data_IF_082921641424
#
_entry.id   IF_082921641424
#
_cell.length_a   1.000
_cell.length_b   1.000
_cell.length_c   1.000
_cell.angle_alpha   90.00
_cell.angle_beta   90.00
_cell.angle_gamma   90.00
#
_symmetry.space_group_name_H-M   'P 1'
#
loop_
_entity.id
_entity.type
_entity.pdbx_description
1 polymer ?
#
# COMPACT_ATOMS: atom_id res chain seq x y z
N UNK A 1 22.20 100.31 -6.03
CA UNK A 1 21.75 99.77 -6.95
C UNK A 1 20.78 98.42 -6.43
N UNK A 2 19.97 98.68 -5.77
CA UNK A 2 18.13 98.63 -5.83
C UNK A 2 18.16 97.13 -5.89
N UNK A 3 17.54 97.16 -4.29
CA UNK A 3 16.10 97.59 -4.07
C UNK A 3 15.03 96.30 -4.65
N UNK A 4 14.44 95.73 -3.79
CA UNK A 4 12.73 95.43 -3.78
C UNK A 4 12.57 94.05 -2.38
N UNK A 5 12.54 94.26 -1.55
CA UNK A 5 10.63 94.31 -1.37
C UNK A 5 9.97 93.34 -1.47
N UNK A 6 9.18 92.60 -0.70
CA UNK A 6 8.55 92.17 0.38
C UNK A 6 7.83 91.28 1.10
N UNK A 7 7.92 91.10 1.95
CA UNK A 7 5.99 90.13 2.68
C UNK A 7 6.59 88.40 3.28
N UNK A 8 6.47 88.80 4.78
CA UNK A 8 6.01 87.89 5.46
C UNK A 8 4.48 87.55 5.15
N UNK A 9 4.65 85.99 5.30
CA UNK A 9 3.39 85.76 6.03
C UNK A 9 3.21 84.53 6.75
N UNK A 10 3.23 84.18 7.82
CA UNK A 10 2.61 83.04 9.18
C UNK A 10 1.98 82.06 8.69
N UNK A 11 1.88 80.75 8.15
CA UNK A 11 1.15 79.56 8.49
C UNK A 11 1.78 78.02 8.36
N UNK A 12 1.32 78.27 9.82
CA UNK A 12 1.44 76.73 10.60
C UNK A 12 1.37 75.23 9.76
N UNK A 13 2.22 74.32 10.40
CA UNK A 13 2.91 73.11 9.76
C UNK A 13 1.59 72.11 9.22
N UNK A 14 1.66 71.50 8.36
CA UNK A 14 1.01 70.56 7.99
C UNK A 14 1.67 68.70 8.61
N UNK A 15 1.95 68.77 9.96
CA UNK A 15 2.11 67.90 10.88
C UNK A 15 1.58 66.96 11.60
N UNK A 16 0.08 67.51 11.34
CA UNK A 16 -0.97 66.92 11.59
C UNK A 16 -1.81 65.95 10.56
N UNK A 17 -2.11 66.23 9.59
CA UNK A 17 -2.65 65.44 8.23
C UNK A 17 -2.40 64.01 8.31
N UNK A 18 -0.72 64.44 8.77
CA UNK A 18 0.11 63.44 8.18
C UNK A 18 0.18 62.05 8.98
N UNK A 19 -0.11 62.61 10.01
CA UNK A 19 -0.50 61.91 11.44
C UNK A 19 -2.07 61.55 11.62
N UNK A 20 -3.04 61.74 10.91
CA UNK A 20 -3.52 61.40 10.95
C UNK A 20 -4.49 60.17 10.41
N UNK A 21 -3.36 59.92 9.02
CA UNK A 21 -3.09 58.79 7.98
C UNK A 21 -2.19 57.70 8.70
N UNK A 22 -1.46 57.94 9.31
CA UNK A 22 -0.75 56.86 10.30
C UNK A 22 -1.72 56.06 11.47
N UNK A 23 -2.54 57.16 11.76
CA UNK A 23 -3.43 56.91 13.21
C UNK A 23 -4.83 55.96 12.34
N UNK A 24 -5.39 56.06 10.99
CA UNK A 24 -5.87 55.46 10.52
C UNK A 24 -5.26 54.16 10.25
N UNK A 25 -4.28 54.25 9.97
CA UNK A 25 -3.78 52.83 9.50
C UNK A 25 -3.28 51.55 10.73
N UNK A 26 -3.32 52.62 11.76
CA UNK A 26 -2.84 52.13 13.28
C UNK A 26 -4.55 51.50 13.75
N UNK A 27 -5.41 52.03 13.40
CA UNK A 27 -6.39 51.38 14.12
C UNK A 27 -7.35 50.35 13.35
N UNK A 28 -6.82 50.39 11.78
CA UNK A 28 -6.91 49.39 11.13
C UNK A 28 -6.28 48.00 11.02
N UNK A 29 -5.18 48.41 11.83
CA UNK A 29 -4.36 47.24 12.82
C UNK A 29 -4.51 46.86 13.57
N UNK A 30 -5.55 47.70 14.53
CA UNK A 30 -5.92 47.36 16.03
C UNK A 30 -7.24 46.83 16.21
N UNK A 31 -8.29 47.33 14.69
CA UNK A 31 -9.25 46.13 14.40
C UNK A 31 -9.14 44.70 13.93
N UNK A 32 -7.88 44.46 13.37
CA UNK A 32 -7.02 43.18 13.70
C UNK A 32 -6.89 42.49 14.88
N UNK A 33 -7.01 43.00 15.69
CA UNK A 33 -6.13 42.67 17.58
C UNK A 33 -7.49 41.89 18.15
N UNK A 34 -8.71 42.13 17.89
CA UNK A 34 -10.01 42.68 18.67
C UNK A 34 -10.13 41.04 18.66
N UNK A 35 -10.11 40.16 17.79
CA UNK A 35 -10.52 38.63 17.19
C UNK A 35 -10.19 37.57 18.82
N UNK A 36 -9.40 38.51 19.46
CA UNK A 36 -8.84 37.51 20.69
C UNK A 36 -9.86 36.59 21.48
N UNK A 37 -11.10 36.91 22.06
CA UNK A 37 -11.82 37.06 22.94
C UNK A 37 -13.25 36.54 23.14
N UNK A 38 -13.76 36.29 22.10
CA UNK A 38 -15.27 35.44 21.62
C UNK A 38 -15.40 34.39 20.77
N UNK A 39 -14.01 34.18 19.84
CA UNK A 39 -14.45 33.05 19.04
C UNK A 39 -14.52 31.91 19.26
N UNK A 40 -14.27 31.10 20.58
CA UNK A 40 -14.47 29.72 20.55
C UNK A 40 -15.56 29.61 21.45
N UNK A 41 -16.29 30.33 22.13
CA UNK A 41 -17.86 30.28 23.01
C UNK A 41 -19.30 30.03 21.54
N UNK A 42 -18.98 31.15 20.84
CA UNK A 42 -19.59 31.37 19.16
C UNK A 42 -19.51 29.81 18.76
N UNK A 43 -18.21 29.29 18.40
CA UNK A 43 -17.99 28.25 17.74
C UNK A 43 -18.73 27.04 18.25
N UNK A 44 -18.76 26.68 19.54
CA UNK A 44 -18.95 25.68 20.78
C UNK A 44 -20.78 25.50 20.41
N UNK A 45 -21.07 26.92 20.56
CA UNK A 45 -22.44 27.06 20.15
C UNK A 45 -23.37 27.01 18.84
N UNK A 46 -22.59 27.34 18.02
CA UNK A 46 -23.14 26.68 16.68
C UNK A 46 -22.80 25.36 16.13
N UNK A 47 -21.80 24.82 16.55
CA UNK A 47 -21.39 23.49 16.94
C UNK A 47 -22.46 22.28 16.90
N UNK A 48 -22.55 23.04 18.17
CA UNK A 48 -24.08 22.16 19.05
C UNK A 48 -25.29 22.04 18.51
N UNK A 49 -25.79 23.57 17.79
CA UNK A 49 -26.75 23.88 17.12
C UNK A 49 -26.96 22.83 15.86
N UNK A 50 -25.70 22.53 15.64
CA UNK A 50 -25.80 21.72 14.15
C UNK A 50 -25.70 20.18 14.43
N UNK A 51 -24.83 19.91 15.59
CA UNK A 51 -24.88 18.87 16.06
C UNK A 51 -26.33 18.62 16.23
N UNK A 52 -27.21 18.77 16.78
CA UNK A 52 -28.30 18.52 17.47
C UNK A 52 -29.45 18.40 15.80
N UNK A 53 -28.57 18.86 15.26
CA UNK A 53 -29.93 18.95 13.49
C UNK A 53 -29.28 17.82 12.79
N UNK A 54 -28.41 16.93 13.03
CA UNK A 54 -27.78 16.07 12.41
C UNK A 54 -28.06 14.47 12.42
N UNK A 55 -28.58 13.46 11.41
CA UNK A 55 -29.13 12.15 11.45
C UNK A 55 -28.77 11.42 12.55
N UNK A 56 -29.45 10.12 13.62
CA UNK A 56 -28.74 9.28 13.91
C UNK A 56 -27.86 9.11 13.44
N UNK A 57 -26.65 8.76 14.17
CA UNK A 57 -25.66 7.54 13.70
C UNK A 57 -24.51 8.84 13.66
N UNK A 58 -24.81 10.04 13.84
CA UNK A 58 -23.12 11.09 14.17
C UNK A 58 -22.87 10.90 15.48
N UNK A 59 -21.35 10.94 15.85
CA UNK A 59 -20.61 11.06 17.36
C UNK A 59 -21.04 12.69 18.09
N UNK A 60 -22.03 12.40 18.66
CA UNK A 60 -23.10 13.21 19.23
C UNK A 60 -23.28 12.96 20.89
N UNK A 61 -22.09 12.14 21.33
CA UNK A 61 -22.18 11.98 22.94
C UNK A 61 -20.63 12.35 23.67
N UNK A 62 -20.47 12.69 24.57
CA UNK A 62 -19.64 13.04 25.60
C UNK A 62 -19.25 14.48 25.75
N UNK A 63 -17.49 14.62 26.57
CA UNK A 63 -17.51 15.82 26.93
C UNK A 63 -16.18 16.81 26.30
N UNK A 64 -15.76 15.79 24.99
CA UNK A 64 -14.72 16.77 24.00
C UNK A 64 -15.51 17.12 22.62
N UNK A 65 -15.81 18.12 22.48
CA UNK A 65 -16.22 18.93 21.01
C UNK A 65 -14.81 18.80 20.00
N UNK A 66 -14.95 18.09 18.82
CA UNK A 66 -13.70 18.12 17.89
C UNK A 66 -14.49 18.97 17.03
N UNK A 67 -13.82 19.57 16.48
CA UNK A 67 -14.41 20.99 15.01
C UNK A 67 -13.80 20.35 13.63
N UNK A 68 -13.94 19.91 12.64
CA UNK A 68 -12.69 19.07 11.89
C UNK A 68 -12.81 20.41 10.77
N UNK A 69 -13.12 21.27 10.34
CA UNK A 69 -13.79 22.19 9.64
C UNK A 69 -14.62 23.56 10.18
N UNK A 70 -13.31 24.51 10.57
CA UNK A 70 -13.75 26.50 11.36
C UNK A 70 -14.65 26.69 9.81
N UNK A 71 -14.59 26.28 9.02
CA UNK A 71 -15.77 27.00 7.95
C UNK A 71 -16.68 26.18 7.83
N UNK A 72 -16.82 25.07 8.45
CA UNK A 72 -18.37 24.31 7.96
C UNK A 72 -18.93 23.33 9.64
N UNK A 73 -19.29 24.42 10.66
CA UNK A 73 -19.63 23.23 11.88
C UNK A 73 -20.13 22.18 11.65
N UNK A 74 -20.90 21.66 10.77
CA UNK A 74 -21.75 20.61 10.36
C UNK A 74 -20.56 19.36 10.03
N UNK A 75 -19.61 19.48 9.88
CA UNK A 75 -18.28 18.66 10.44
C UNK A 75 -17.66 18.79 11.94
N UNK A 76 -18.59 19.12 12.63
CA UNK A 76 -18.61 19.04 14.49
C UNK A 76 -18.70 17.68 15.03
N UNK A 77 -18.13 17.11 15.99
CA UNK A 77 -18.70 15.94 16.34
C UNK A 77 -18.40 15.86 18.11
N UNK A 78 -18.91 14.90 19.20
CA UNK A 78 -18.63 14.76 20.58
C UNK A 78 -18.29 13.23 20.42
N UNK A 79 -17.14 13.01 21.38
CA UNK A 79 -16.66 12.04 21.89
C UNK A 79 -15.95 12.39 23.53
N UNK A 80 -16.05 10.84 24.15
CA UNK A 80 -15.88 10.98 25.40
C UNK A 80 -14.67 11.01 25.41
N UNK A 81 -14.51 11.82 26.04
CA UNK A 81 -12.73 11.96 26.47
C UNK A 81 -11.95 10.72 27.17
N UNK A 82 -12.36 9.34 27.63
CA UNK A 82 -11.78 8.54 28.02
C UNK A 82 -11.40 7.81 26.54
N UNK A 83 -11.91 7.88 25.64
CA UNK A 83 -12.11 7.44 24.27
C UNK A 83 -10.47 7.96 23.51
N UNK A 84 -10.50 9.06 23.39
CA UNK A 84 -9.58 9.84 23.16
C UNK A 84 -8.50 9.52 23.91
N UNK A 85 -8.00 10.00 25.13
CA UNK A 85 -6.92 10.10 26.03
C UNK A 85 -6.57 8.59 26.52
N UNK A 86 -7.61 7.80 26.06
CA UNK A 86 -7.23 6.25 26.13
C UNK A 86 -5.98 5.96 24.97
N UNK A 87 -6.26 6.93 23.77
CA UNK A 87 -5.76 6.42 22.58
C UNK A 87 -5.07 7.66 22.16
N UNK A 88 -4.58 8.49 22.26
CA UNK A 88 -4.29 9.65 22.12
C UNK A 88 -3.14 10.15 22.77
N UNK A 89 -2.39 10.97 22.61
CA UNK A 89 -1.01 11.85 23.28
C UNK A 89 -1.95 13.20 23.73
N UNK A 90 -2.84 13.45 23.19
CA UNK A 90 -4.19 14.69 23.14
C UNK A 90 -4.31 14.71 24.55
N UNK A 91 -3.94 13.88 25.46
CA UNK A 91 -4.34 13.69 27.08
C UNK A 91 -3.88 14.86 27.79
N UNK A 92 -2.39 15.19 27.35
CA UNK A 92 -1.57 16.02 28.33
C UNK A 92 -1.54 17.42 27.61
N UNK A 93 -1.27 17.46 26.27
CA UNK A 93 -2.09 18.45 25.57
C UNK A 93 -3.54 19.34 26.28
N UNK A 94 -4.15 18.83 26.69
CA UNK A 94 -5.87 18.82 26.78
C UNK A 94 -5.87 19.37 28.62
N UNK A 95 -4.53 18.39 29.34
CA UNK A 95 -4.56 18.48 31.00
C UNK A 95 -4.30 20.29 31.14
N UNK A 96 -3.54 20.82 29.88
CA UNK A 96 -2.87 22.56 30.52
C UNK A 96 -4.00 23.66 30.64
N UNK A 97 -5.44 23.15 29.67
CA UNK A 97 -6.36 23.86 29.71
C UNK A 97 -7.45 23.71 30.12
N UNK A 98 -7.75 22.03 30.94
CA UNK A 98 -8.94 21.82 31.84
C UNK A 98 -9.05 22.46 32.72
N UNK A 99 -8.31 23.78 33.14
CA UNK A 99 -8.37 24.21 34.78
C UNK A 99 -9.56 25.56 34.98
N UNK A 100 -10.25 25.35 33.43
CA UNK A 100 -11.69 26.20 33.20
C UNK A 100 -12.90 25.71 33.41
N UNK A 101 -13.99 25.92 33.95
CA UNK A 101 -15.35 25.74 34.07
C UNK A 101 -15.79 24.86 32.85
N UNK A 102 -16.46 23.71 32.61
CA UNK A 102 -17.49 23.21 31.46
C UNK A 102 -18.18 23.93 30.80
N UNK A 103 -18.40 24.34 29.17
CA UNK A 103 -18.67 25.22 29.18
C UNK A 103 -20.15 24.40 27.90
N UNK A 104 -21.43 24.17 28.55
CA UNK A 104 -22.44 23.89 28.04
C UNK A 104 -22.16 22.33 28.16
N UNK A 105 -21.51 21.67 29.16
CA UNK A 105 -21.36 20.05 29.10
C UNK A 105 -20.08 19.70 28.23
N UNK A 106 -19.23 20.76 27.91
CA UNK A 106 -17.76 20.50 26.99
C UNK A 106 -16.98 20.71 28.34
N UNK A 107 -15.79 20.13 28.73
CA UNK A 107 -14.91 19.63 29.14
C UNK A 107 -13.23 20.31 28.16
N UNK A 108 -13.61 19.98 26.80
CA UNK A 108 -12.36 20.07 25.98
C UNK A 108 -12.76 20.40 24.57
N UNK A 109 -12.29 21.60 24.59
CA UNK A 109 -12.41 21.87 22.76
C UNK A 109 -11.21 21.37 21.65
N UNK A 110 -11.11 20.50 20.93
CA UNK A 110 -10.15 20.38 19.94
C UNK A 110 -10.91 20.91 18.43
N UNK A 111 -9.53 21.33 17.84
CA UNK A 111 -9.78 22.26 16.35
C UNK A 111 -8.92 21.54 15.44
N UNK A 112 -9.45 20.93 14.42
CA UNK A 112 -8.53 20.44 13.39
C UNK A 112 -7.90 21.93 12.64
N UNK A 113 -6.30 21.81 12.55
CA UNK A 113 -5.72 23.04 12.11
C UNK A 113 -4.54 22.15 10.86
N UNK A 114 -4.14 22.92 10.08
CA UNK A 114 -3.28 23.19 9.37
C UNK A 114 -3.79 23.37 8.05
N UNK A 115 -2.72 24.19 7.23
CA UNK A 115 -2.49 24.30 5.83
C UNK A 115 -1.34 23.96 4.92
N UNK A 116 -2.01 22.92 3.61
CA UNK A 116 -0.94 22.48 3.01
C UNK A 116 -0.24 20.74 3.62
N UNK A 117 -0.30 20.42 4.89
CA UNK A 117 0.37 19.47 5.22
C UNK A 117 -1.31 18.73 5.91
N UNK A 118 -0.52 17.60 6.68
CA UNK A 118 -1.62 16.73 6.71
C UNK A 118 -2.36 17.45 8.20
N UNK A 119 -3.12 18.03 8.54
CA UNK A 119 -3.91 18.55 9.88
C UNK A 119 -3.71 17.83 11.03
N UNK A 120 -3.68 18.23 11.87
CA UNK A 120 -3.11 18.28 13.32
C UNK A 120 -4.42 18.38 14.60
N UNK A 121 -4.83 18.10 15.59
CA UNK A 121 -6.40 18.47 16.77
C UNK A 121 -5.22 19.30 17.41
N UNK A 122 -5.46 20.51 17.08
CA UNK A 122 -4.81 21.35 18.37
C UNK A 122 -6.07 21.68 19.65
N UNK A 123 -5.88 21.28 21.02
CA UNK A 123 -6.54 21.75 21.95
C UNK A 123 -6.68 23.33 21.74
N UNK A 124 -7.85 23.65 22.30
CA UNK A 124 -8.33 25.10 21.89
C UNK A 124 -8.56 25.40 23.50
N UNK A 125 -8.78 26.86 24.51
CA UNK A 125 -9.87 27.23 25.19
C UNK A 125 -11.15 27.18 25.56
N UNK A 126 -11.92 27.09 26.21
CA UNK A 126 -13.86 26.42 26.08
C UNK A 126 -13.59 28.46 25.87
N UNK A 127 -12.95 29.09 26.55
CA UNK A 127 -13.88 30.35 27.17
C UNK A 127 -12.58 31.51 27.32
N UNK A 128 -12.21 32.61 26.53
CA UNK A 128 -10.83 33.65 26.43
C UNK A 128 -11.35 34.19 27.82
N UNK A 129 -11.55 34.08 29.10
CA UNK A 129 -11.51 35.11 29.95
C UNK A 129 -10.25 36.53 29.49
N UNK A 130 -10.55 37.35 29.27
CA UNK A 130 -9.67 38.63 29.48
C UNK A 130 -9.71 38.92 31.27
N UNK A 131 -9.07 38.29 31.77
CA UNK A 131 -8.17 38.69 32.33
C UNK A 131 -6.90 37.92 33.34
N UNK A 132 -6.18 38.52 32.49
CA UNK A 132 -4.73 38.29 33.19
C UNK A 132 -3.63 39.31 32.80
N UNK A 133 -3.61 40.06 34.22
CA UNK A 133 -2.92 41.22 34.70
C UNK A 133 -1.15 40.34 34.38
N UNK A 134 -0.76 39.81 33.23
CA UNK A 134 0.11 38.93 33.37
C UNK A 134 0.31 38.69 31.68
N UNK A 135 -0.38 39.31 30.85
CA UNK A 135 0.23 38.96 29.13
C UNK A 135 1.49 39.35 28.76
N UNK A 136 2.54 38.40 29.05
CA UNK A 136 3.74 37.92 28.72
C UNK A 136 3.36 37.36 27.08
N UNK A 137 4.14 38.46 25.83
CA UNK A 137 3.87 37.94 24.55
C UNK A 137 3.96 36.89 24.30
N UNK A 138 2.73 35.73 23.88
CA UNK A 138 3.35 34.41 23.32
C UNK A 138 3.06 35.23 21.93
N UNK A 139 4.21 35.50 21.22
CA UNK A 139 4.11 36.26 19.87
C UNK A 139 4.13 34.98 18.91
N UNK A 140 3.16 34.89 18.28
CA UNK A 140 2.86 33.98 17.30
C UNK A 140 3.62 34.68 15.59
N UNK A 141 4.44 34.07 14.67
CA UNK A 141 5.19 34.18 13.89
C UNK A 141 4.37 34.17 12.84
N UNK A 142 3.64 34.77 11.60
CA UNK A 142 3.12 34.35 10.73
C UNK A 142 4.27 34.09 9.90
N UNK A 143 4.29 33.00 9.18
CA UNK A 143 5.26 32.98 7.63
C UNK A 143 5.00 33.26 6.89
N UNK A 144 5.43 34.26 6.17
CA UNK A 144 5.63 35.16 4.80
C UNK A 144 4.76 34.20 3.43
N UNK A 145 3.69 34.62 2.58
CA UNK A 145 3.34 34.03 1.88
C UNK A 145 4.42 34.23 0.73
N UNK A 146 4.49 32.99 0.26
CA UNK A 146 5.59 32.84 -1.05
C UNK A 146 4.71 31.96 -1.60
N UNK A 147 4.36 32.48 -3.10
CA UNK A 147 3.69 31.85 -4.08
C UNK A 147 4.82 30.99 -4.87
N UNK A 148 4.70 29.61 -5.04
CA UNK A 148 5.16 29.01 -6.24
C UNK A 148 4.42 27.57 -5.91
N UNK A 149 3.76 27.35 -7.33
CA UNK A 149 2.98 26.18 -7.34
C UNK A 149 3.74 24.56 -7.56
N UNK A 150 2.97 23.70 -6.42
CA UNK A 150 3.15 22.69 -6.58
C UNK A 150 1.50 21.65 -6.33
N UNK A 151 1.34 21.74 -7.72
CA UNK A 151 -0.01 20.80 -8.35
C UNK A 151 -0.07 19.20 -7.85
N UNK A 152 -0.32 18.71 -6.27
CA UNK A 152 -0.54 17.66 -5.88
C UNK A 152 -2.39 17.43 -6.39
N UNK A 153 -2.27 16.77 -7.36
CA UNK A 153 -3.92 15.97 -7.74
C UNK A 153 -4.15 15.06 -6.93
N UNK A 154 -5.38 16.32 -6.04
CA UNK A 154 -6.59 15.48 -5.48
C UNK A 154 -7.79 14.88 -6.20
N UNK A 155 -7.42 14.24 -7.15
CA UNK A 155 -8.07 13.37 -8.05
C UNK A 155 -9.66 13.11 -7.51
N UNK A 156 -9.58 12.52 -6.12
CA UNK A 156 -11.14 11.86 -5.72
C UNK A 156 -11.64 12.44 -4.72
N UNK A 157 -10.54 13.47 -4.37
CA UNK A 157 -11.83 14.91 -3.49
C UNK A 157 -12.35 14.74 -2.18
N UNK A 158 -11.48 13.99 -1.51
CA UNK A 158 -11.82 13.68 0.06
C UNK A 158 -10.90 14.63 0.87
N UNK A 159 -11.75 15.38 1.84
CA UNK A 159 -11.15 15.94 2.51
C UNK A 159 -10.48 15.35 3.90
N UNK A 160 -9.45 15.90 4.54
CA UNK A 160 -8.74 15.54 6.18
C UNK A 160 -9.82 15.06 6.79
N UNK A 161 -11.03 16.33 7.16
CA UNK A 161 -11.53 15.86 7.86
C UNK A 161 -12.97 14.58 7.71
N UNK A 162 -12.84 13.91 6.56
CA UNK A 162 -13.74 12.42 6.59
C UNK A 162 -12.91 11.54 6.95
N UNK A 163 -10.84 11.96 7.22
CA UNK A 163 -10.45 10.66 7.45
C UNK A 163 -10.68 11.00 9.15
N UNK A 164 -10.05 11.74 9.83
CA UNK A 164 -10.59 12.16 11.05
C UNK A 164 -12.33 11.74 11.55
N UNK A 165 -12.92 12.32 10.96
CA UNK A 165 -14.00 11.38 11.48
C UNK A 165 -14.01 9.66 11.62
N UNK A 166 -13.59 9.30 10.69
CA UNK A 166 -13.41 7.64 10.36
C UNK A 166 -12.97 7.40 11.50
N UNK A 167 -11.55 7.43 11.66
CA UNK A 167 -10.40 7.98 13.04
C UNK A 167 -11.18 7.86 14.47
N UNK A 168 -11.99 9.10 14.60
CA UNK A 168 -12.89 9.57 16.06
C UNK A 168 -13.82 8.53 15.88
N UNK A 169 -14.11 7.72 14.81
CA UNK A 169 -15.48 6.42 15.05
C UNK A 169 -14.89 5.38 15.70
N UNK A 170 -13.90 4.79 15.19
CA UNK A 170 -12.61 3.66 15.18
C UNK A 170 -12.67 4.28 17.11
N UNK A 171 -11.93 4.89 17.39
CA UNK A 171 -11.85 5.45 18.95
C UNK A 171 -12.84 5.30 19.79
N UNK A 172 -14.15 5.57 19.39
CA UNK A 172 -15.34 5.95 19.77
C UNK A 172 -16.37 4.47 19.94
N UNK A 173 -15.41 2.77 19.60
CA UNK A 173 -15.73 2.03 19.53
C UNK A 173 -17.31 1.75 18.54
N UNK A 174 -17.41 2.51 17.54
CA UNK A 174 -18.58 2.12 16.66
C UNK A 174 -18.35 0.98 15.93
N UNK A 175 -19.45 0.52 15.41
CA UNK A 175 -19.40 -0.77 14.74
C UNK A 175 -18.90 -0.80 13.32
N UNK A 176 -18.05 -1.49 13.06
CA UNK A 176 -17.25 -1.41 11.67
C UNK A 176 -18.45 -1.63 10.45
N UNK A 177 -19.51 -1.67 10.87
CA UNK A 177 -20.57 -0.69 9.54
C UNK A 177 -20.71 0.90 9.39
N UNK A 178 -20.21 1.51 10.57
CA UNK A 178 -20.45 2.70 10.62
C UNK A 178 -19.30 3.89 10.46
N UNK A 179 -17.99 2.55 10.79
CA UNK A 179 -16.92 3.27 10.40
C UNK A 179 -16.44 4.20 9.07
N UNK A 180 -17.27 4.14 7.85
CA UNK A 180 -17.67 5.25 6.88
C UNK A 180 -16.34 4.50 5.84
N UNK A 181 -15.66 3.98 5.80
CA UNK A 181 -14.88 3.07 4.35
C UNK A 181 -15.49 2.40 3.31
N UNK A 182 -15.03 2.67 2.39
CA UNK A 182 -15.45 1.93 1.05
C UNK A 182 -15.85 0.46 1.14
N UNK A 183 -16.82 -0.20 0.66
CA UNK A 183 -17.19 -1.26 0.51
C UNK A 183 -16.91 -2.21 -0.34
N UNK A 184 -17.28 -1.08 -1.63
CA UNK A 184 -17.15 -2.06 -2.94
C UNK A 184 -16.18 -1.30 -3.83
N UNK A 185 -15.60 -0.23 -3.40
CA UNK A 185 -14.24 0.33 -4.44
C UNK A 185 -13.15 0.31 -3.37
N UNK A 186 -12.17 -0.69 -3.50
CA UNK A 186 -11.00 -1.06 -2.90
C UNK A 186 -9.38 -0.32 -3.07
N UNK A 187 -9.63 0.41 -4.00
CA UNK A 187 -8.91 1.74 -4.08
C UNK A 187 -8.96 3.36 -3.32
N UNK A 188 -10.38 3.42 -2.74
CA UNK A 188 -11.00 4.27 -2.01
C UNK A 188 -11.20 3.42 -0.63
N UNK A 189 -11.27 2.44 -0.21
CA UNK A 189 -10.99 1.79 1.02
C UNK A 189 -9.34 1.93 1.10
N UNK A 190 -8.18 1.26 0.22
CA UNK A 190 -6.91 1.63 0.64
C UNK A 190 -6.03 2.93 0.82
N UNK A 191 -6.88 3.74 -0.33
CA UNK A 191 -6.55 5.35 0.21
C UNK A 191 -7.35 6.17 1.96
N UNK A 192 -8.50 5.30 1.85
CA UNK A 192 -9.03 5.65 3.38
C UNK A 192 -8.31 4.91 5.04
N UNK A 193 -7.87 3.79 4.27
CA UNK A 193 -6.97 3.12 5.19
C UNK A 193 -5.88 3.32 5.59
N UNK A 194 -5.37 3.71 4.48
CA UNK A 194 -3.62 4.52 4.43
C UNK A 194 -3.74 6.20 5.05
N UNK A 195 -4.64 7.03 5.04
CA UNK A 195 -4.46 8.36 5.72
C UNK A 195 -5.35 8.05 6.91
N UNK A 196 -6.14 6.78 7.73
CA UNK A 196 -6.65 6.60 8.94
C UNK A 196 -5.03 6.16 9.54
N UNK A 197 -4.47 5.57 9.15
CA UNK A 197 -2.99 4.86 9.41
C UNK A 197 -2.25 5.97 9.87
N UNK A 198 -1.98 7.71 8.92
CA UNK A 198 -1.47 8.31 9.24
C UNK A 198 -1.59 9.45 10.12
N UNK A 199 -2.78 9.56 10.30
CA UNK A 199 -3.67 9.65 11.04
C UNK A 199 -3.32 9.40 12.52
N UNK A 200 -3.38 8.18 12.69
CA UNK A 200 -2.93 7.30 14.38
C UNK A 200 -1.74 7.38 14.30
N UNK A 201 -0.79 7.61 13.32
CA UNK A 201 0.67 7.28 13.83
C UNK A 201 0.90 8.97 14.34
N UNK A 202 0.72 9.99 13.52
CA UNK A 202 0.31 11.62 13.63
C UNK A 202 0.21 11.74 15.21
N UNK A 203 -1.08 10.79 15.98
CA UNK A 203 -1.45 10.99 17.48
C UNK A 203 -0.92 10.23 18.41
N UNK A 204 -0.25 9.25 18.21
CA UNK A 204 1.15 8.35 18.38
C UNK A 204 0.13 7.20 18.92
N UNK A 205 -0.88 6.73 18.30
CA UNK A 205 -1.91 5.99 18.49
C UNK A 205 -1.15 4.69 18.33
N UNK A 206 -2.07 3.59 19.49
CA UNK A 206 -1.64 2.14 19.23
C UNK A 206 -2.43 1.70 17.75
N UNK A 207 -1.30 1.37 17.00
CA UNK A 207 -1.79 0.71 15.41
C UNK A 207 -2.55 -0.63 15.63
N UNK A 208 -2.19 -1.53 16.97
CA UNK A 208 -2.79 -2.79 16.88
C UNK A 208 -4.25 -2.58 17.21
N UNK A 209 -4.78 -1.49 18.07
CA UNK A 209 -6.05 -1.12 18.46
C UNK A 209 -6.65 -0.77 16.61
N UNK A 210 -6.03 -0.47 15.87
CA UNK A 210 -6.69 0.19 14.50
C UNK A 210 -7.01 -1.43 13.83
N UNK A 211 -5.64 -1.70 13.85
CA UNK A 211 -5.88 -3.20 13.15
C UNK A 211 -6.79 -3.78 13.24
N UNK A 212 -7.28 -4.30 14.18
CA UNK A 212 -8.31 -5.15 15.31
C UNK A 212 -9.43 -4.99 14.89
N UNK A 213 -9.80 -3.31 14.56
CA UNK A 213 -11.23 -2.78 13.86
C UNK A 213 -11.10 -3.03 12.49
N UNK A 214 -9.94 -2.87 11.79
CA UNK A 214 -9.96 -2.96 10.70
C UNK A 214 -10.33 -4.53 10.00
N UNK A 215 -9.31 -5.56 10.30
CA UNK A 215 -9.71 -6.76 10.30
C UNK A 215 -11.24 -7.16 9.79
N UNK A 216 -12.75 -6.57 10.47
CA UNK A 216 -13.64 -6.79 10.45
C UNK A 216 -14.17 -6.32 9.20
N UNK A 217 -13.53 -5.02 8.43
CA UNK A 217 -13.77 -4.37 7.25
C UNK A 217 -12.94 -5.64 6.23
N UNK A 218 -11.91 -6.01 6.49
CA UNK A 218 -10.85 -6.60 5.45
C UNK A 218 -11.85 -8.21 4.92
N UNK A 219 -12.33 -8.74 6.14
CA UNK A 219 -13.19 -9.98 5.99
C UNK A 219 -14.25 -9.82 5.45
N UNK A 220 -14.85 -8.65 5.02
CA UNK A 220 -15.68 -7.89 4.92
C UNK A 220 -15.57 -7.99 3.52
N UNK A 221 -14.05 -7.70 2.51
CA UNK A 221 -14.05 -7.86 1.24
C UNK A 221 -14.08 -9.21 0.51
N UNK A 222 -13.43 -10.48 1.52
CA UNK A 222 -13.32 -11.40 1.16
C UNK A 222 -11.78 -11.52 0.02
N UNK A 223 -12.03 -12.79 -0.95
CA UNK A 223 -11.61 -12.85 -1.89
C UNK A 223 -11.30 -11.49 -2.79
N UNK A 224 -12.19 -10.47 -2.79
CA UNK A 224 -11.72 -9.26 -3.81
C UNK A 224 -10.63 -8.42 -3.17
N UNK A 225 -10.40 -8.80 -1.80
CA UNK A 225 -9.14 -8.04 -1.31
C UNK A 225 -8.04 -8.43 -1.95
N UNK A 226 -7.47 -9.92 -1.84
CA UNK A 226 -6.35 -10.27 -2.24
C UNK A 226 -6.04 -10.38 -3.90
N UNK A 227 -7.48 -10.34 -4.48
CA UNK A 227 -7.58 -9.81 -5.88
C UNK A 227 -6.37 -8.64 -5.97
N UNK A 228 -7.05 -7.59 -4.97
CA UNK A 228 -6.35 -6.21 -5.12
C UNK A 228 -5.13 -5.70 -4.98
N UNK A 229 -4.83 -6.74 -3.96
CA UNK A 229 -3.29 -7.20 -3.56
C UNK A 229 -2.57 -7.11 -4.84
N UNK A 230 -2.69 -8.67 -5.45
CA UNK A 230 -2.21 -9.02 -6.64
C UNK A 230 -2.02 -7.93 -8.07
N UNK A 231 -2.94 -6.91 -7.75
CA UNK A 231 -3.08 -5.63 -8.86
C UNK A 231 -1.71 -4.28 -8.10
N UNK A 232 -2.16 -4.71 -6.77
CA UNK A 232 -0.73 -3.38 -6.30
C UNK A 232 -0.26 -3.76 -5.09
N UNK A 233 0.85 -4.60 -5.42
CA UNK A 233 1.44 -5.20 -4.53
C UNK A 233 2.52 -4.45 -3.50
N UNK A 234 2.92 -3.09 -3.91
CA UNK A 234 3.76 -2.16 -3.59
C UNK A 234 2.96 -1.79 -2.24
N UNK A 235 1.27 -0.82 -2.22
CA UNK A 235 1.06 -0.67 -1.84
C UNK A 235 0.36 -1.30 -0.53
N UNK A 236 -0.03 -2.20 -0.94
CA UNK A 236 -0.68 -3.32 0.01
C UNK A 236 0.00 -3.94 0.81
N UNK A 237 1.40 -4.02 0.43
CA UNK A 237 2.45 -4.54 1.56
C UNK A 237 2.99 -3.62 2.17
N UNK A 238 3.10 -2.18 1.97
CA UNK A 238 3.52 -1.10 2.88
C UNK A 238 2.25 -0.82 4.03
N UNK A 239 0.79 -1.32 3.54
CA UNK A 239 -0.08 -1.62 4.19
C UNK A 239 -0.08 -2.06 4.97
N UNK A 240 -0.14 -3.01 4.85
CA UNK A 240 0.29 -4.49 6.03
C UNK A 240 1.34 -4.56 7.07
N UNK A 241 2.57 -4.26 6.78
CA UNK A 241 3.82 -3.75 7.27
C UNK A 241 3.38 -2.40 8.69
N UNK A 242 2.73 -1.71 8.17
CA UNK A 242 2.07 -0.33 9.08
C UNK A 242 1.05 -0.60 9.82
N UNK A 243 0.23 -1.56 9.63
CA UNK A 243 -1.01 -2.20 10.37
C UNK A 243 -0.61 -4.09 11.31
N UNK A 244 0.56 -4.31 11.02
CA UNK A 244 1.31 -5.56 11.06
C UNK A 244 0.38 -6.56 10.96
N UNK A 245 -0.33 -6.27 9.74
CA UNK A 245 -1.24 -8.00 9.34
C UNK A 245 -0.53 -8.62 8.67
N UNK A 246 -0.08 -9.53 9.29
CA UNK A 246 0.45 -10.86 8.22
C UNK A 246 -0.14 -11.29 7.84
N UNK A 247 -1.42 -11.61 7.04
CA UNK A 247 -1.87 -11.82 6.22
C UNK A 247 -2.32 -11.12 4.41
N UNK A 248 -2.19 -10.04 5.26
CA UNK A 248 -1.69 -9.00 4.05
C UNK A 248 -0.67 -8.51 3.75
N UNK A 249 0.50 -8.48 4.63
CA UNK A 249 2.24 -8.88 4.20
C UNK A 249 2.03 -9.35 3.61
N UNK A 250 1.87 -10.46 3.55
CA UNK A 250 2.69 -11.85 3.42
C UNK A 250 2.20 -12.18 1.81
N UNK A 251 0.76 -12.36 1.50
CA UNK A 251 0.06 -11.94 0.25
C UNK A 251 0.31 -11.16 -1.19
N UNK A 252 0.83 -9.98 -0.40
CA UNK A 252 1.97 -8.89 -1.36
C UNK A 252 2.62 -9.21 -1.70
N UNK A 253 3.91 -9.61 -0.62
CA UNK A 253 5.24 -10.10 -0.43
C UNK A 253 5.41 -10.76 -1.41
N UNK A 254 4.79 -12.05 -1.37
CA UNK A 254 4.82 -13.55 -2.30
C UNK A 254 4.81 -12.61 -3.62
N UNK A 255 3.49 -11.68 -4.54
CA UNK A 255 3.41 -11.09 -5.20
C UNK A 255 4.55 -10.04 -5.78
N UNK A 256 5.29 -9.51 -4.93
CA UNK A 256 6.38 -8.65 -5.22
C UNK A 256 7.88 -9.45 -5.51
N UNK A 257 8.27 -10.32 -5.18
CA UNK A 257 8.73 -11.80 -4.84
C UNK A 257 8.78 -12.59 -6.28
N UNK A 258 8.03 -13.09 -6.52
CA UNK A 258 7.04 -13.70 -7.72
C UNK A 258 7.39 -12.50 -9.19
N UNK A 259 6.37 -11.20 -8.91
CA UNK A 259 7.19 -10.24 -10.46
C UNK A 259 7.55 -9.40 -10.42
N UNK A 260 8.77 -10.00 -9.37
CA UNK A 260 10.00 -9.08 -9.34
C UNK A 260 10.48 -8.42 -10.83
N UNK A 261 11.43 -9.41 -11.23
CA UNK A 261 12.32 -9.22 -12.93
C UNK A 261 10.65 -7.85 -13.33
N UNK A 262 9.29 -8.49 -13.62
CA UNK A 262 8.31 -7.29 -14.30
C UNK A 262 7.99 -6.08 -13.76
N UNK A 263 8.05 -5.81 -12.27
CA UNK A 263 8.17 -4.70 -11.29
C UNK A 263 9.65 -4.08 -11.62
N UNK A 264 10.34 -4.29 -11.31
CA UNK A 264 12.06 -3.89 -10.87
C UNK A 264 12.60 -4.23 -12.39
N UNK A 265 12.35 -5.12 -13.10
CA UNK A 265 13.60 -5.38 -13.96
C UNK A 265 13.73 -5.04 -15.49
N UNK A 266 12.66 -4.34 -15.90
CA UNK A 266 12.01 -3.57 -17.21
C UNK A 266 12.36 -2.37 -17.80
N UNK A 267 12.72 -1.62 -16.76
CA UNK A 267 12.54 -0.05 -16.77
C UNK A 267 14.10 0.76 -16.00
N UNK A 268 14.59 0.99 -16.49
CA UNK A 268 15.75 1.91 -16.56
C UNK A 268 15.51 3.27 -15.21
N UNK A 269 13.87 3.24 -14.95
CA UNK A 269 13.59 3.96 -14.02
C UNK A 269 13.18 2.97 -12.76
N UNK A 270 13.31 2.97 -11.87
CA UNK A 270 12.17 2.21 -10.47
C UNK A 270 10.93 2.85 -10.83
N UNK A 271 9.78 2.21 -10.87
CA UNK A 271 8.55 2.13 -10.18
C UNK A 271 7.93 3.70 -9.18
N UNK A 272 7.62 4.81 -9.86
CA UNK A 272 7.39 5.80 -9.27
C UNK A 272 7.23 5.80 -7.64
N UNK A 273 6.95 4.62 -7.76
CA UNK A 273 6.59 4.51 -5.76
C UNK A 273 7.34 3.21 -5.57
N UNK A 274 8.55 3.17 -5.71
CA UNK A 274 9.73 2.30 -5.54
C UNK A 274 10.10 2.33 -3.60
N UNK A 275 9.82 4.13 -3.59
CA UNK A 275 10.30 4.37 -1.67
C UNK A 275 9.46 4.70 -0.91
N UNK A 276 7.97 4.05 -1.12
CA UNK A 276 6.71 3.83 -0.03
C UNK A 276 7.63 2.79 0.90
N UNK A 277 8.17 1.44 0.07
CA UNK A 277 8.96 0.07 0.70
C UNK A 277 10.47 1.22 1.41
N UNK A 278 10.26 0.36 2.64
CA UNK A 278 11.93 0.91 3.19
C UNK A 278 12.90 -0.48 2.56
N UNK A 279 14.24 0.44 2.65
CA UNK A 279 15.12 -0.27 2.05
C UNK A 279 15.13 -1.50 2.38
N UNK A 280 14.94 -1.86 4.07
CA UNK A 280 15.66 -3.19 4.55
C UNK A 280 14.20 -4.48 3.86
N UNK A 281 13.07 -3.67 3.91
CA UNK A 281 11.93 -5.10 3.08
C UNK A 281 12.67 -4.60 1.49
N UNK A 282 12.68 -3.83 1.09
CA UNK A 282 13.21 -3.76 0.00
C UNK A 282 14.46 -4.61 -0.60
N UNK A 283 15.21 -4.97 -0.19
CA UNK A 283 16.40 -5.84 -0.09
C UNK A 283 15.67 -7.34 0.41
N UNK A 284 14.83 -7.58 1.47
CA UNK A 284 14.39 -9.00 1.73
C UNK A 284 13.60 -9.42 0.42
N UNK A 285 12.91 -8.48 -0.33
CA UNK A 285 12.55 -8.83 -1.64
C UNK A 285 13.08 -9.43 -2.60
N UNK A 286 14.59 -8.52 -2.89
CA UNK A 286 15.75 -8.81 -3.59
C UNK A 286 16.18 -9.91 -3.38
N UNK A 287 16.50 -10.43 -1.90
CA UNK A 287 16.72 -11.77 -1.76
C UNK A 287 15.99 -13.12 -1.85
N UNK A 288 15.11 -12.72 -1.70
CA UNK A 288 14.05 -13.98 -2.01
C UNK A 288 13.42 -13.94 -3.45
N UNK A 289 13.78 -13.17 -3.82
CA UNK A 289 13.58 -12.86 -5.59
C UNK A 289 14.61 -14.01 -6.45
N UNK A 290 16.08 -13.71 -5.93
CA UNK A 290 17.24 -13.98 -6.10
C UNK A 290 17.22 -15.71 -5.81
N UNK A 291 16.92 -15.93 -4.66
CA UNK A 291 16.62 -17.34 -4.39
C UNK A 291 16.03 -18.22 -5.35
N UNK A 292 14.51 -17.61 -5.23
CA UNK A 292 13.14 -17.87 -6.16
C UNK A 292 14.56 -18.32 -7.68
N UNK A 293 15.15 -17.42 -7.91
CA UNK A 293 15.35 -17.65 -9.45
C UNK A 293 16.64 -18.27 -9.82
N UNK A 294 17.50 -18.73 -8.37
CA UNK A 294 18.39 -19.78 -7.90
C UNK A 294 17.76 -21.23 -8.23
N UNK A 295 16.97 -21.51 -7.62
CA UNK A 295 16.31 -22.39 -7.57
C UNK A 295 15.19 -22.99 -8.31
N UNK A 296 14.53 -21.78 -9.49
CA UNK A 296 14.44 -22.47 -10.74
C UNK A 296 15.48 -22.88 -11.45
N UNK A 297 16.84 -21.68 -11.46
CA UNK A 297 17.83 -22.15 -12.77
C UNK A 297 18.73 -23.72 -12.04
N UNK A 298 17.83 -24.45 -10.97
CA UNK A 298 18.73 -25.73 -10.51
C UNK A 298 17.67 -26.34 -11.26
N UNK A 299 15.98 -26.06 -11.35
CA UNK A 299 15.49 -27.14 -11.78
C UNK A 299 15.41 -26.74 -13.17
N UNK A 300 15.83 -25.79 -13.83
CA UNK A 300 16.25 -25.60 -15.54
C UNK A 300 16.96 -26.81 -15.82
N UNK A 301 18.31 -26.60 -14.82
CA UNK A 301 19.82 -27.74 -15.23
C UNK A 301 19.36 -28.92 -15.33
N UNK A 302 18.22 -29.39 -14.37
CA UNK A 302 17.70 -30.51 -14.42
C UNK A 302 16.57 -31.32 -15.31
N UNK A 303 16.07 -30.33 -15.82
CA UNK A 303 15.21 -30.48 -17.20
C UNK A 303 16.17 -30.82 -18.52
N UNK A 304 16.84 -29.90 -18.60
CA UNK A 304 17.70 -30.31 -19.74
C UNK A 304 18.88 -30.63 -19.86
N UNK A 305 19.39 -31.24 -18.07
CA UNK A 305 20.24 -32.70 -18.41
C UNK A 305 19.47 -34.07 -18.02
N UNK A 306 17.79 -34.16 -17.92
CA UNK A 306 17.30 -35.34 -17.66
C UNK A 306 17.88 -36.73 -18.79
N UNK A 307 17.75 -37.39 -17.99
CA UNK A 307 17.96 -39.11 -18.64
C UNK A 307 17.34 -39.90 -17.90
N UNK A 308 17.05 -41.16 -18.64
CA UNK A 308 16.46 -42.40 -17.99
C UNK A 308 17.00 -43.47 -17.42
N UNK A 309 17.23 -43.96 -16.64
CA UNK A 309 17.53 -45.43 -16.43
C UNK A 309 16.95 -46.70 -16.63
N UNK A 310 17.75 -46.98 -17.94
CA UNK A 310 16.95 -48.65 -18.28
C UNK A 310 17.63 -49.79 -18.02
N UNK A 311 17.37 -50.44 -18.18
CA UNK A 311 18.01 -52.26 -17.37
C UNK A 311 17.38 -52.83 -18.52
N UNK A 312 18.25 -53.09 -19.46
CA UNK A 312 18.29 -53.65 -21.11
C UNK A 312 19.65 -55.11 -20.75
N UNK A 313 19.34 -56.53 -20.40
CA UNK A 313 19.89 -57.82 -20.14
C UNK A 313 20.82 -57.74 -19.19
N UNK A 314 20.11 -57.28 -18.33
CA UNK A 314 20.28 -57.34 -16.78
C UNK A 314 21.53 -56.18 -16.59
N UNK A 315 21.58 -55.30 -16.90
CA UNK A 315 22.50 -53.95 -16.82
C UNK A 315 21.68 -52.77 -17.07
N UNK A 316 22.11 -52.37 -16.05
CA UNK A 316 20.87 -50.83 -15.74
C UNK A 316 21.94 -49.52 -15.59
N UNK A 317 21.31 -48.78 -17.03
CA UNK A 317 22.19 -47.24 -17.59
C UNK A 317 21.65 -46.75 -17.87
N UNK A 318 22.00 -45.49 -17.93
CA UNK A 318 21.19 -44.18 -18.03
C UNK A 318 21.48 -44.26 -19.87
N UNK A 319 20.41 -44.31 -20.66
CA UNK A 319 20.04 -43.97 -21.99
C UNK A 319 21.26 -43.09 -22.12
N UNK A 320 22.38 -43.80 -23.58
CA UNK A 320 22.76 -42.91 -24.05
C UNK A 320 23.40 -43.26 -25.61
N UNK A 321 24.06 -42.33 -26.31
CA UNK A 321 24.33 -42.12 -27.83
C UNK A 321 24.82 -43.87 -27.97
N UNK A 322 25.34 -45.01 -27.03
CA UNK A 322 26.07 -46.02 -27.05
C UNK A 322 25.18 -47.22 -27.22
N UNK A 323 23.69 -46.90 -26.74
CA UNK A 323 22.78 -48.01 -26.35
C UNK A 323 22.45 -48.72 -27.89
N UNK A 324 21.64 -50.08 -27.35
CA UNK A 324 21.01 -51.18 -28.18
C UNK A 324 20.21 -50.46 -28.80
N UNK A 325 19.34 -49.02 -28.17
CA UNK A 325 17.77 -48.41 -28.91
C UNK A 325 17.82 -47.07 -29.16
N UNK A 326 18.43 -46.94 -30.56
CA UNK A 326 18.24 -45.28 -31.07
C UNK A 326 17.05 -44.58 -30.22
N UNK A 327 15.68 -45.21 -30.56
CA UNK A 327 14.40 -44.56 -29.97
C UNK A 327 14.39 -43.93 -29.12
N UNK A 328 15.29 -44.25 -28.07
CA UNK A 328 14.80 -44.25 -26.76
C UNK A 328 15.67 -42.79 -26.85
N UNK A 329 17.30 -43.25 -27.14
CA UNK A 329 17.65 -41.58 -26.75
C UNK A 329 17.62 -40.73 -27.88
N UNK A 330 16.90 -41.01 -29.00
CA UNK A 330 16.33 -39.77 -29.91
C UNK A 330 15.21 -38.89 -29.12
N UNK A 331 14.75 -39.68 -28.31
CA UNK A 331 13.29 -39.22 -27.78
C UNK A 331 13.73 -38.25 -26.44
N UNK A 332 14.69 -38.79 -25.73
CA UNK A 332 15.27 -37.99 -25.13
C UNK A 332 15.90 -36.79 -25.08
N UNK A 333 16.77 -36.74 -26.29
CA UNK A 333 17.14 -35.14 -27.02
C UNK A 333 16.36 -34.62 -27.41
N UNK A 334 14.91 -35.03 -27.92
CA UNK A 334 14.10 -34.55 -28.48
C UNK A 334 12.74 -33.99 -27.11
N UNK A 335 13.27 -34.56 -26.11
CA UNK A 335 12.64 -33.97 -24.95
C UNK A 335 13.41 -32.44 -24.38
N UNK A 336 14.92 -33.06 -24.31
CA UNK A 336 15.62 -32.16 -23.77
C UNK A 336 15.96 -30.77 -24.68
N UNK A 337 15.48 -30.70 -26.08
CA UNK A 337 15.34 -29.81 -27.09
C UNK A 337 13.96 -28.88 -26.26
N UNK A 338 12.79 -29.52 -25.97
CA UNK A 338 11.79 -29.08 -25.96
C UNK A 338 12.17 -28.21 -24.47
N UNK A 339 12.64 -28.50 -23.83
CA UNK A 339 12.97 -27.61 -22.66
C UNK A 339 13.83 -26.62 -23.01
N UNK A 340 15.15 -27.21 -23.63
CA UNK A 340 15.73 -25.95 -23.87
C UNK A 340 15.31 -24.37 -24.28
N UNK A 341 14.41 -24.75 -25.40
CA UNK A 341 13.42 -24.03 -26.24
C UNK A 341 12.80 -23.25 -25.60
N UNK A 342 11.93 -23.51 -24.53
CA UNK A 342 11.10 -22.74 -23.72
C UNK A 342 11.74 -22.04 -22.63
N UNK A 343 13.25 -22.59 -22.20
CA UNK A 343 13.87 -21.80 -21.12
C UNK A 343 14.26 -20.62 -21.43
N UNK A 344 14.70 -20.68 -23.23
CA UNK A 344 15.50 -19.88 -23.56
C UNK A 344 14.83 -19.19 -24.12
N UNK A 345 13.40 -18.91 -24.09
CA UNK A 345 12.19 -18.06 -24.24
C UNK A 345 12.12 -17.11 -22.94
N UNK A 346 11.66 -18.01 -21.70
CA UNK A 346 11.62 -17.62 -20.60
C UNK A 346 12.47 -16.59 -20.58
N UNK A 347 13.93 -16.75 -20.54
CA UNK A 347 15.01 -16.23 -19.97
C UNK A 347 15.59 -14.94 -20.73
N UNK A 348 15.53 -15.05 -21.94
CA UNK A 348 16.01 -13.89 -22.96
C UNK A 348 15.06 -13.19 -23.98
N UNK A 349 13.79 -13.57 -23.58
CA UNK A 349 12.78 -13.07 -24.89
C UNK A 349 12.62 -13.56 -26.08
N UNK A 350 13.35 -14.46 -26.52
CA UNK A 350 13.98 -15.05 -27.27
C UNK A 350 12.76 -15.79 -27.90
N UNK A 351 12.22 -15.24 -29.21
CA UNK A 351 10.98 -15.82 -30.14
C UNK A 351 10.65 -17.13 -29.75
N UNK A 352 9.51 -17.79 -29.68
CA UNK A 352 9.20 -19.12 -29.67
C UNK A 352 8.02 -19.63 -30.97
N UNK A 353 8.47 -20.05 -32.08
CA UNK A 353 7.32 -20.37 -32.45
C UNK A 353 6.70 -21.64 -32.38
N UNK A 354 5.56 -21.57 -32.89
CA UNK A 354 4.94 -22.63 -32.58
C UNK A 354 5.42 -24.13 -33.44
N UNK A 355 5.61 -24.90 -32.35
CA UNK A 355 6.16 -26.57 -33.29
C UNK A 355 4.76 -27.43 -33.16
N UNK A 356 5.10 -28.67 -34.03
CA UNK A 356 4.30 -29.95 -33.33
C UNK A 356 3.98 -30.25 -32.02
N UNK A 357 4.94 -30.15 -31.45
CA UNK A 357 5.02 -30.47 -30.03
C UNK A 357 4.40 -29.57 -29.30
N UNK A 358 4.24 -28.20 -29.69
CA UNK A 358 3.62 -26.81 -29.39
C UNK A 358 3.36 -25.77 -29.46
N UNK A 359 2.03 -25.31 -29.93
CA UNK A 359 1.00 -24.43 -30.46
C UNK A 359 1.11 -23.22 -29.24
N UNK A 360 1.83 -23.60 -28.45
CA UNK A 360 1.99 -21.88 -27.09
C UNK A 360 0.19 -21.63 -26.42
N UNK A 361 -0.72 -22.32 -26.61
CA UNK A 361 -2.50 -21.85 -26.68
C UNK A 361 -2.55 -21.75 -25.09
N UNK A 362 -1.33 -22.63 -24.23
CA UNK A 362 -1.78 -23.42 -23.12
C UNK A 362 -1.05 -22.42 -22.08
N UNK A 363 -0.57 -21.42 -22.54
CA UNK A 363 0.55 -20.52 -21.35
C UNK A 363 1.63 -20.66 -21.19
N UNK A 364 2.68 -21.52 -22.30
CA UNK A 364 3.34 -22.29 -21.43
C UNK A 364 4.70 -21.02 -21.91
N UNK A 365 4.66 -19.73 -22.51
CA UNK A 365 5.11 -18.54 -22.45
C UNK A 365 5.45 -18.02 -21.69
N UNK A 366 4.68 -18.17 -20.19
CA UNK A 366 5.23 -17.49 -18.98
C UNK A 366 5.81 -18.05 -18.02
N UNK A 367 6.56 -17.95 -17.26
CA UNK A 367 7.47 -18.43 -16.15
C UNK A 367 6.85 -19.52 -15.78
N UNK A 368 5.48 -19.08 -15.31
CA UNK A 368 4.74 -19.92 -14.17
C UNK A 368 4.31 -21.44 -15.06
N UNK A 369 3.25 -20.23 -15.98
CA UNK A 369 2.95 -21.59 -16.94
C UNK A 369 3.54 -22.26 -17.82
N UNK A 370 4.89 -22.54 -18.12
CA UNK A 370 5.60 -23.39 -17.93
C UNK A 370 5.66 -24.32 -17.36
N UNK A 371 6.48 -24.02 -16.17
CA UNK A 371 6.30 -25.18 -14.82
C UNK A 371 5.05 -25.60 -14.47
N UNK A 372 3.95 -25.17 -14.63
CA UNK A 372 2.77 -25.53 -14.42
C UNK A 372 1.75 -26.64 -14.97
N UNK A 373 2.82 -26.56 -16.90
CA UNK A 373 2.11 -27.44 -17.56
C UNK A 373 3.13 -28.35 -17.46
N UNK A 374 4.33 -28.45 -17.14
CA UNK A 374 5.04 -29.77 -16.58
C UNK A 374 4.56 -30.64 -15.49
N UNK A 375 4.43 -30.00 -14.40
CA UNK A 375 3.79 -30.62 -13.59
C UNK A 375 2.29 -31.06 -13.78
N UNK A 376 1.44 -30.62 -14.53
CA UNK A 376 0.25 -30.84 -14.96
C UNK A 376 0.45 -32.20 -15.62
N UNK A 377 1.44 -32.84 -16.70
CA UNK A 377 2.27 -33.45 -16.91
C UNK A 377 1.31 -34.29 -18.23
N UNK A 378 1.04 -35.59 -18.21
CA UNK A 378 0.07 -36.45 -19.10
C UNK A 378 -0.13 -35.47 -20.77
N UNK A 379 -1.32 -35.16 -20.92
CA UNK A 379 -1.13 -34.59 -22.65
C UNK A 379 -0.76 -32.88 -22.28
N UNK A 380 -0.17 -32.37 -21.37
CA UNK A 380 -0.33 -30.71 -21.40
C UNK A 380 0.55 -30.72 -22.45
N UNK A 381 1.43 -31.61 -22.69
CA UNK A 381 2.85 -30.85 -23.40
C UNK A 381 2.88 -32.12 -24.22
N UNK A 382 4.17 -32.28 -25.35
CA UNK A 382 4.59 -33.30 -25.75
C UNK A 382 3.49 -34.69 -26.19
N UNK A 383 2.42 -34.31 -26.63
CA UNK A 383 2.00 -35.58 -26.48
C UNK A 383 2.21 -36.33 -27.19
N UNK A 384 1.73 -37.63 -27.29
CA UNK A 384 2.71 -39.43 -27.55
C UNK A 384 2.43 -38.95 -29.21
N UNK A 385 1.08 -38.44 -29.29
CA UNK A 385 0.48 -38.48 -31.06
C UNK A 385 1.35 -37.58 -31.89
N UNK A 386 1.47 -36.45 -30.63
CA UNK A 386 2.79 -35.41 -31.96
C UNK A 386 3.59 -35.69 -31.66
N UNK A 387 4.55 -36.20 -30.83
CA UNK A 387 5.72 -36.89 -30.50
C UNK A 387 5.89 -38.01 -31.81
N UNK A 388 5.15 -38.57 -31.86
CA UNK A 388 5.29 -40.17 -33.16
C UNK A 388 5.37 -39.40 -34.26
N UNK A 389 4.14 -38.09 -34.96
CA UNK A 389 4.31 -37.37 -35.61
C UNK A 389 5.46 -36.46 -36.46
N UNK A 390 6.35 -36.06 -35.26
CA UNK A 390 7.48 -35.89 -35.57
C UNK A 390 8.49 -36.66 -36.16
N UNK A 391 8.52 -37.62 -35.46
CA UNK A 391 9.41 -38.93 -36.36
C UNK A 391 8.72 -39.27 -38.08
N UNK A 392 7.75 -38.57 -38.24
CA UNK A 392 7.35 -39.17 -39.90
C UNK A 392 7.59 -40.12 -40.24
N UNK A 393 8.16 -41.29 -39.65
CA UNK A 393 7.67 -42.93 -40.19
C UNK A 393 7.54 -43.40 -38.72
N UNK A 394 6.34 -44.46 -39.01
CA UNK A 394 5.41 -44.77 -38.39
C UNK A 394 6.86 -45.89 -37.76
N UNK A 395 6.97 -45.81 -36.50
CA UNK A 395 7.81 -46.39 -35.15
C UNK A 395 6.65 -47.81 -35.34
N UNK A 396 6.74 -48.89 -35.93
CA UNK A 396 6.29 -50.13 -35.70
C UNK A 396 6.73 -51.12 -35.01
N UNK A 397 5.89 -51.84 -34.29
CA UNK A 397 6.54 -53.05 -33.01
C UNK A 397 7.08 -52.48 -31.37
N UNK A 398 8.27 -52.75 -31.09
CA UNK A 398 8.80 -52.89 -29.40
C UNK A 398 9.25 -50.99 -29.74
N UNK A 399 9.62 -50.00 -30.92
CA UNK A 399 10.12 -48.91 -30.42
C UNK A 399 9.13 -47.81 -30.26
N UNK A 400 8.09 -48.12 -30.53
CA UNK A 400 7.06 -47.31 -30.29
C UNK A 400 6.04 -47.85 -28.90
N UNK A 401 6.39 -48.74 -28.66
CA UNK A 401 6.35 -49.15 -26.62
C UNK A 401 7.56 -48.81 -26.09
N UNK A 402 8.62 -48.40 -26.43
CA UNK A 402 9.95 -47.83 -25.65
C UNK A 402 9.60 -46.43 -25.88
N UNK A 403 9.16 -45.98 -27.05
CA UNK A 403 8.94 -44.01 -26.94
C UNK A 403 7.27 -43.90 -25.91
N UNK A 404 7.19 -44.19 -26.29
CA UNK A 404 5.50 -44.36 -24.71
C UNK A 404 5.99 -44.43 -23.92
N UNK A 405 6.89 -45.52 -22.96
CA UNK A 405 7.21 -45.94 -21.68
C UNK A 405 8.51 -45.23 -21.39
N UNK A 406 9.31 -44.76 -22.36
CA UNK A 406 10.38 -43.55 -22.05
C UNK A 406 10.04 -42.15 -21.45
N UNK A 407 8.71 -41.81 -22.88
CA UNK A 407 7.83 -40.47 -22.71
C UNK A 407 7.21 -40.21 -21.24
N UNK A 408 6.98 -41.87 -20.91
CA UNK A 408 6.39 -41.72 -19.32
C UNK A 408 7.41 -41.54 -18.24
N UNK A 409 8.06 -41.92 -18.14
CA UNK A 409 9.25 -41.81 -17.57
C UNK A 409 10.18 -40.64 -17.30
N UNK A 410 10.05 -39.70 -18.28
CA UNK A 410 10.45 -38.69 -18.46
C UNK A 410 9.72 -37.70 -17.79
N UNK A 411 8.45 -37.24 -18.18
CA UNK A 411 6.84 -36.61 -17.84
C UNK A 411 7.01 -36.79 -16.36
N UNK A 412 7.13 -38.43 -15.93
CA UNK A 412 6.79 -38.47 -14.31
C UNK A 412 8.17 -37.70 -13.87
N UNK A 413 9.47 -37.92 -13.54
CA UNK A 413 10.27 -37.50 -13.12
C UNK A 413 10.39 -35.79 -13.62
N UNK A 414 10.02 -34.99 -14.40
CA UNK A 414 10.39 -33.81 -14.62
C UNK A 414 9.09 -33.21 -13.80
N UNK A 415 8.32 -33.57 -13.40
CA UNK A 415 6.94 -33.64 -12.91
C UNK A 415 7.30 -33.31 -11.20
N UNK A 416 8.11 -34.60 -11.23
CA UNK A 416 9.16 -33.99 -9.17
C UNK A 416 10.07 -33.14 -9.74
N UNK A 417 10.75 -32.49 -10.18
CA UNK A 417 11.55 -32.19 -10.15
C UNK A 417 10.62 -30.43 -9.95
N UNK A 418 9.44 -29.98 -11.22
CA UNK A 418 9.47 -28.57 -11.21
C UNK A 418 8.14 -28.84 -9.66
N UNK A 419 7.50 -29.90 -9.17
CA UNK A 419 6.67 -29.88 -8.12
C UNK A 419 6.87 -28.66 -7.04
N UNK A 420 8.21 -28.67 -6.37
CA UNK A 420 8.25 -27.37 -5.41
C UNK A 420 7.95 -26.00 -5.91
N UNK A 421 7.97 -25.72 -7.38
CA UNK A 421 7.95 -24.00 -7.98
C UNK A 421 6.28 -23.62 -8.05
N UNK A 422 5.14 -24.91 -8.07
CA UNK A 422 4.03 -24.49 -9.04
C UNK A 422 3.12 -24.77 -7.32
N UNK A 423 3.71 -24.67 -6.13
CA UNK A 423 3.12 -24.72 -5.15
C UNK A 423 2.23 -22.94 -4.59
N UNK A 424 1.82 -22.52 -4.61
CA UNK A 424 0.77 -21.42 -4.38
C UNK A 424 0.84 -21.39 -2.85
N UNK A 425 1.69 -19.99 -2.15
CA UNK A 425 1.42 -19.66 -1.10
C UNK A 425 0.31 -18.28 -0.39
N UNK A 426 -0.29 -18.17 -2.05
CA UNK A 426 -0.86 -17.01 -1.80
C UNK A 426 -1.92 -17.45 -1.24
N UNK A 427 -3.00 -16.70 -0.47
CA UNK A 427 -4.81 -16.61 0.25
C UNK A 427 -5.57 -16.30 -1.25
N UNK A 428 -4.96 -15.66 -2.15
CA UNK A 428 -6.03 -15.24 -3.08
C UNK A 428 -6.46 -17.05 -4.17
N UNK A 429 -7.68 -17.00 -4.65
CA UNK A 429 -7.83 -18.08 -5.71
C UNK A 429 -7.48 -17.07 -6.49
N UNK A 430 -7.02 -18.27 -7.83
CA UNK A 430 -6.60 -18.11 -9.61
C UNK A 430 -5.03 -17.73 -9.18
N UNK A 431 -4.49 -18.32 -8.53
CA UNK A 431 -2.87 -18.23 -8.33
C UNK A 431 -2.56 -18.79 -10.13
N UNK A 432 -3.28 -20.14 -10.44
CA UNK A 432 -3.09 -20.60 -11.49
C UNK A 432 -3.04 -19.59 -12.77
N UNK A 433 -3.82 -18.17 -12.54
CA UNK A 433 -3.86 -17.41 -13.91
C UNK A 433 -2.35 -16.65 -13.77
N UNK A 434 -1.77 -16.43 -12.95
CA UNK A 434 -0.62 -15.05 -12.28
C UNK A 434 0.43 -15.65 -13.52
N UNK A 435 1.31 -15.24 -14.14
CA UNK A 435 2.46 -15.24 -15.46
C UNK A 435 4.17 -15.58 -14.68
N UNK A 436 3.70 -15.69 -13.42
CA UNK A 436 4.76 -15.99 -12.18
C UNK A 436 4.75 -16.50 -11.05
N UNK A 437 5.90 -17.04 -10.97
CA UNK A 437 5.68 -18.24 -9.41
C UNK A 437 5.25 -17.78 -8.27
N UNK A 438 4.53 -18.60 -7.52
CA UNK A 438 3.97 -17.98 -5.60
C UNK A 438 4.33 -19.02 -4.62
N UNK A 439 5.64 -19.87 -4.87
CA UNK A 439 6.14 -20.57 -3.94
C UNK A 439 6.92 -20.05 -2.99
N UNK A 440 7.32 -19.14 -2.95
CA UNK A 440 7.79 -18.59 -2.04
C UNK A 440 7.30 -18.99 -0.40
N UNK A 441 7.82 -19.12 0.13
CA UNK A 441 7.45 -19.09 1.73
C UNK A 441 7.43 -18.07 2.69
N UNK A 442 6.82 -16.85 2.90
CA UNK A 442 7.08 -16.27 3.97
C UNK A 442 7.23 -16.71 5.67
N UNK A 443 8.39 -16.76 6.09
CA UNK A 443 8.96 -17.21 7.50
C UNK A 443 8.29 -15.79 8.82
N UNK A 444 8.84 -16.21 9.88
CA UNK A 444 9.12 -15.31 11.09
C UNK A 444 9.54 -13.92 10.58
N UNK A 445 11.52 -14.68 9.98
CA UNK A 445 12.37 -13.62 9.83
C UNK A 445 11.84 -12.68 9.17
N UNK A 446 10.89 -12.60 7.90
CA UNK A 446 10.69 -12.14 6.81
C UNK A 446 9.48 -10.72 7.27
N UNK A 447 8.87 -10.95 8.70
CA UNK A 447 8.20 -9.76 8.84
C UNK A 447 9.15 -8.40 9.75
N UNK A 448 9.56 -7.11 9.12
CA UNK A 448 10.22 -6.38 9.80
C UNK A 448 10.05 -6.09 11.17
N UNK A 449 8.23 -6.23 11.32
CA UNK A 449 8.33 -5.83 12.86
C UNK A 449 8.52 -6.57 14.02
N UNK A 450 8.75 -7.63 13.79
CA UNK A 450 9.14 -9.34 14.61
C UNK A 450 10.56 -8.59 14.91
N UNK A 451 11.37 -8.28 14.01
CA UNK A 451 13.05 -8.06 14.19
C UNK A 451 13.26 -6.86 14.88
N UNK A 452 12.19 -5.94 15.10
CA UNK A 452 12.55 -4.63 15.90
C UNK A 452 12.23 -5.23 17.81
N UNK A 453 11.75 -6.33 18.23
CA UNK A 453 11.36 -6.74 19.58
C UNK A 453 12.18 -7.32 20.01
N UNK A 454 13.70 -7.38 19.31
CA UNK A 454 14.92 -8.19 20.31
C UNK A 454 16.39 -7.14 20.49
N UNK A 455 15.73 -5.44 20.33
CA UNK A 455 16.42 -4.62 20.74
C UNK A 455 16.10 -3.94 22.24
#
# INVERSE_FOLDING_TARGET
MEDTTSDMDVTLSPTLAAKEAELEDVETQLAHMSYGSRVPAVWISEALDKLHSQPKGHLDVGTVLVILDINDFSKACRVHSYNIFAHTRLREACKKLASRPPHQGIDYLLVLEGKDDMPVLVPRPLSYDVRSDNAAEVSYSEPAQHADDAHFDNETGESWSRYYDIFLRIISGRDSKSIGISRDNLDLALRQITALVDVAKAHHCAIPMIAEKLMVTFHGYGGRLYTAVGQDPIRWCKLGMDLQDEPLYKEAFIHLVGAYDSIYGKTTELPSQHDILPLSVQGMIAAEARELKDKRMNIDLLLQSMSVLRTAKGKTAFVSHYDDDPAACDLVNLFRDYMTDHIRHLRWDAPLEPTHLCNHAEGCNTVAGFYRIIFRGRHAYMRYEDVMKHWNMGLEGDDAETVKSTLKKLKETAKKYVQPLVVSHLQASGSEELRYLTCVKVEAEDYPWLAEGDA
#
